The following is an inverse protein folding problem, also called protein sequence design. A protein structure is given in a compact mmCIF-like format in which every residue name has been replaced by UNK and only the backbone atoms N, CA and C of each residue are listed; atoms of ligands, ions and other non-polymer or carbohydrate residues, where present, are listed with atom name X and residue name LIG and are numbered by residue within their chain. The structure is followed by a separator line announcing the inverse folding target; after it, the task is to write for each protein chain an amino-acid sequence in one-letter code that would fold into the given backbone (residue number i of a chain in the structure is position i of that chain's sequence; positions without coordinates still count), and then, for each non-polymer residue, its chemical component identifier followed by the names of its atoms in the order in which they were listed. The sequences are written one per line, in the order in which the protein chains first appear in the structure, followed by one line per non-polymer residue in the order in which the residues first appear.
data_IF_540135661510
#
_entry.id   IF_540135661510
#
_cell.length_a   1.000
_cell.length_b   1.000
_cell.length_c   1.000
_cell.angle_alpha   90.00
_cell.angle_beta   90.00
_cell.angle_gamma   90.00
#
_symmetry.space_group_name_H-M   'P 1'
#
loop_
_entity.id
_entity.type
_entity.pdbx_description
1 polymer ?
#
# COMPACT_ATOMS: atom_id res chain seq x y z
N UNK A 1 -27.07 -14.23 3.31
CA UNK A 1 -27.02 -13.05 3.39
C UNK A 1 -26.95 -12.67 2.33
N UNK A 2 -27.64 -11.67 1.07
CA UNK A 2 -27.27 -11.21 0.31
C UNK A 2 -26.55 -10.04 0.30
N UNK A 3 -25.19 -9.91 -0.33
CA UNK A 3 -24.17 -9.19 -0.09
C UNK A 3 -23.99 -8.18 -1.54
N UNK A 4 -24.13 -7.01 -1.68
CA UNK A 4 -23.49 -6.02 -2.40
C UNK A 4 -21.95 -5.83 -2.29
N UNK A 5 -21.26 -5.70 -3.53
CA UNK A 5 -19.80 -5.42 -3.34
C UNK A 5 -19.42 -4.38 -4.54
N UNK A 6 -18.70 -4.14 -4.37
CA UNK A 6 -17.65 -3.85 -5.93
C UNK A 6 -16.00 -4.12 -5.95
N UNK A 7 -15.66 -4.66 -6.98
CA UNK A 7 -14.40 -4.74 -7.08
C UNK A 7 -13.35 -4.03 -7.82
N UNK A 8 -11.94 -3.46 -6.98
CA UNK A 8 -11.31 -2.24 -7.29
C UNK A 8 -10.01 -2.81 -7.52
N UNK A 9 -8.68 -2.15 -8.19
CA UNK A 9 -8.01 -2.53 -7.67
C UNK A 9 -6.83 -1.25 -7.52
N UNK A 10 -5.67 -1.37 -7.64
CA UNK A 10 -4.84 -0.32 -7.41
C UNK A 10 -3.16 -1.11 -7.42
N UNK A 11 -2.64 -1.01 -8.78
CA UNK A 11 -1.55 -1.05 -9.24
C UNK A 11 -1.43 -2.29 -8.68
N UNK A 12 -1.93 -3.57 -9.68
CA UNK A 12 -2.29 -4.64 -9.18
C UNK A 12 -2.85 -5.80 -8.28
N UNK A 13 -3.18 -4.76 -7.25
CA UNK A 13 -3.78 -5.14 -5.83
C UNK A 13 -5.22 -5.16 -6.02
N UNK A 14 -5.87 -5.95 -5.80
CA UNK A 14 -7.03 -5.79 -6.15
C UNK A 14 -8.09 -6.18 -4.76
N UNK A 15 -9.21 -5.14 -4.43
CA UNK A 15 -9.78 -5.68 -3.53
C UNK A 15 -11.34 -5.44 -3.89
N UNK A 16 -11.97 -5.92 -3.00
CA UNK A 16 -13.82 -6.31 -2.24
C UNK A 16 -14.11 -5.37 -1.37
N UNK A 17 -14.60 -4.32 -2.05
CA UNK A 17 -15.29 -3.10 -1.30
C UNK A 17 -16.57 -3.36 -1.14
N UNK A 18 -16.58 -3.27 0.29
CA UNK A 18 -18.58 -3.29 0.82
C UNK A 18 -18.42 -1.71 1.69
N UNK A 19 -20.27 -1.56 0.78
CA UNK A 19 -20.45 -0.17 1.82
C UNK A 19 -21.26 -0.77 2.92
N UNK A 20 -20.76 -0.35 3.82
CA UNK A 20 -21.37 -0.18 5.27
C UNK A 20 -22.07 0.89 5.88
N UNK A 21 -22.00 2.05 5.14
CA UNK A 21 -21.91 3.40 5.66
C UNK A 21 -23.60 3.61 6.38
N UNK A 22 -24.35 2.95 5.66
CA UNK A 22 -25.58 3.17 6.40
C UNK A 22 -26.49 1.74 7.24
N UNK A 23 -25.63 0.53 6.68
CA UNK A 23 -26.16 -0.91 7.41
C UNK A 23 -24.87 -1.31 8.34
N UNK A 24 -25.12 -1.91 9.07
CA UNK A 24 -24.00 -2.47 10.03
C UNK A 24 -24.84 -4.34 9.96
N UNK A 25 -23.38 -5.09 9.79
CA UNK A 25 -23.58 -6.35 9.64
C UNK A 25 -21.79 -6.66 10.24
N UNK A 26 -21.96 -7.90 11.17
CA UNK A 26 -20.73 -8.62 10.80
C UNK A 26 -19.84 -9.28 10.02
N UNK A 27 -19.09 -9.39 9.89
CA UNK A 27 -18.35 -10.13 8.80
C UNK A 27 -16.92 -10.97 9.64
N UNK A 28 -17.26 -12.31 10.25
CA UNK A 28 -16.76 -13.08 10.88
C UNK A 28 -15.08 -13.59 9.98
N UNK A 29 -14.08 -13.82 10.49
CA UNK A 29 -12.79 -14.24 9.74
C UNK A 29 -13.21 -15.30 8.63
N UNK A 30 -14.22 -16.18 9.06
CA UNK A 30 -14.54 -17.34 7.77
C UNK A 30 -15.00 -16.71 6.49
N UNK A 31 -16.03 -15.74 6.70
CA UNK A 31 -16.64 -15.25 5.71
C UNK A 31 -15.94 -14.37 4.74
N UNK A 32 -14.98 -13.66 5.75
CA UNK A 32 -13.54 -12.40 4.78
C UNK A 32 -13.03 -13.44 4.14
N UNK A 33 -12.46 -14.65 4.72
CA UNK A 33 -11.74 -15.72 3.47
C UNK A 33 -12.59 -16.19 2.38
N UNK A 34 -13.43 -16.47 2.64
CA UNK A 34 -14.22 -16.75 1.51
C UNK A 34 -14.85 -15.96 0.72
N UNK A 35 -15.20 -14.62 0.87
CA UNK A 35 -14.79 -13.49 0.13
C UNK A 35 -14.17 -13.43 -0.85
N UNK A 36 -12.51 -13.82 -0.42
CA UNK A 36 -11.31 -12.79 -0.74
C UNK A 36 -10.96 -14.07 -1.75
N UNK A 37 -11.26 -16.06 -1.43
CA UNK A 37 -11.10 -16.66 -2.40
C UNK A 37 -11.52 -16.85 -3.84
N UNK A 38 -10.50 -16.88 -3.64
CA UNK A 38 -10.13 -17.05 -5.80
C UNK A 38 -10.73 -17.87 -6.46
N UNK A 39 -11.45 -18.75 -5.72
CA UNK A 39 -11.75 -20.47 -6.61
C UNK A 39 -13.44 -20.19 -6.04
N UNK A 40 -13.72 -19.87 -4.93
CA UNK A 40 -14.87 -20.53 -3.80
C UNK A 40 -15.68 -19.17 -4.05
N UNK A 41 -15.02 -17.88 -3.80
CA UNK A 41 -15.75 -16.50 -3.16
C UNK A 41 -15.71 -15.75 -4.99
N UNK A 42 -15.79 -14.43 -4.78
CA UNK A 42 -15.25 -13.26 -5.54
C UNK A 42 -13.94 -13.23 -5.82
N UNK A 43 -12.68 -13.46 -4.82
CA UNK A 43 -11.33 -13.49 -4.98
C UNK A 43 -10.84 -11.92 -4.84
N UNK A 44 -10.18 -12.10 -3.59
CA UNK A 44 -9.08 -10.92 -4.01
C UNK A 44 -8.00 -10.79 -2.89
N UNK A 45 -7.29 -9.62 -3.25
CA UNK A 45 -5.83 -9.78 -2.15
C UNK A 45 -6.47 -9.01 -0.93
N UNK A 46 -8.33 -8.56 -0.48
CA UNK A 46 -8.32 -8.25 0.52
C UNK A 46 -9.86 -7.80 0.46
N UNK A 47 -10.15 -7.16 1.76
CA UNK A 47 -11.48 -7.01 1.96
C UNK A 47 -11.41 -5.74 2.59
N UNK A 48 -12.19 -4.17 1.94
CA UNK A 48 -12.15 -3.09 2.39
C UNK A 48 -13.56 -3.49 3.02
N UNK A 49 -14.15 -2.71 4.11
CA UNK A 49 -15.59 -2.09 4.38
C UNK A 49 -15.16 -0.82 4.90
N UNK A 50 -16.52 0.17 4.19
CA UNK A 50 -16.70 1.91 4.33
C UNK A 50 -17.59 1.97 5.44
N UNK A 51 -17.22 2.55 6.26
CA UNK A 51 -18.21 2.64 7.63
C UNK A 51 -18.87 3.95 7.76
N UNK A 52 -19.82 4.41 8.40
CA UNK A 52 -20.15 5.97 8.95
C UNK A 52 -19.30 5.88 10.41
N UNK A 53 -18.61 7.22 10.35
CA UNK A 53 -18.42 7.54 11.72
C UNK A 53 -18.34 9.41 11.96
N UNK A 54 -18.56 9.74 12.83
CA UNK A 54 -19.31 11.11 13.31
C UNK A 54 -17.49 12.04 13.17
N UNK A 55 -16.75 11.22 13.01
CA UNK A 55 -15.12 11.80 13.53
C UNK A 55 -14.48 12.15 11.86
N UNK A 56 -15.05 11.43 10.81
CA UNK A 56 -13.82 12.00 9.68
C UNK A 56 -15.13 11.16 8.80
N UNK A 57 -14.58 11.55 6.96
CA UNK A 57 -15.73 11.45 6.10
C UNK A 57 -16.39 10.13 5.95
N UNK A 58 -15.51 9.35 6.30
CA UNK A 58 -15.85 7.63 6.81
C UNK A 58 -14.30 7.11 7.75
N UNK A 59 -14.71 5.83 8.11
CA UNK A 59 -14.02 4.69 8.72
C UNK A 59 -13.83 3.82 7.54
N UNK A 60 -12.63 3.22 7.29
CA UNK A 60 -12.07 2.33 6.43
C UNK A 60 -11.43 1.23 7.45
N UNK A 61 -12.14 0.32 7.36
CA UNK A 61 -11.29 -1.12 7.53
C UNK A 61 -10.80 -2.16 6.38
N UNK A 62 -9.60 -2.20 6.43
CA UNK A 62 -9.34 -3.62 5.51
C UNK A 62 -8.78 -4.65 6.51
N UNK A 63 -9.27 -5.95 5.75
CA UNK A 63 -9.22 -6.97 6.27
C UNK A 63 -7.96 -7.59 4.90
N UNK A 64 -7.18 -8.77 5.54
CA UNK A 64 -6.44 -9.47 4.72
C UNK A 64 -7.19 -10.97 4.69
N UNK A 65 -6.81 -11.51 3.48
CA UNK A 65 -7.41 -13.14 3.22
C UNK A 65 -7.90 -13.39 4.88
N UNK A 66 -7.00 -13.79 5.86
CA UNK A 66 -7.14 -14.98 6.80
C UNK A 66 -7.59 -13.86 8.03
N UNK A 67 -8.27 -12.72 7.62
CA UNK A 67 -9.36 -12.10 8.33
C UNK A 67 -8.48 -11.44 9.35
N UNK A 68 -7.67 -11.08 9.43
CA UNK A 68 -6.82 -9.94 10.23
C UNK A 68 -6.79 -8.86 9.64
N UNK A 69 -7.07 -7.63 10.20
CA UNK A 69 -7.33 -6.60 10.10
C UNK A 69 -5.57 -5.36 10.02
N UNK A 70 -5.58 -5.09 8.64
CA UNK A 70 -4.26 -4.12 8.95
C UNK A 70 -4.47 -2.89 8.37
N UNK A 71 -3.59 -2.11 7.66
CA UNK A 71 -3.56 -0.71 7.22
C UNK A 71 -3.16 -0.87 5.53
N UNK A 72 -3.85 -0.80 4.71
CA UNK A 72 -3.40 -1.33 3.32
C UNK A 72 -2.91 0.03 2.42
N UNK A 73 -1.91 0.92 1.89
CA UNK A 73 -2.31 2.08 1.34
C UNK A 73 -2.69 1.84 0.05
N UNK A 74 -2.58 0.73 -1.03
CA UNK A 74 -3.28 0.30 -2.13
C UNK A 74 -5.04 0.54 -2.68
N UNK A 75 -5.52 -0.09 -0.65
CA UNK A 75 -6.69 -0.26 -0.57
C UNK A 75 -7.32 0.79 -0.17
N UNK A 76 -6.45 1.94 0.42
CA UNK A 76 -6.66 3.42 0.90
C UNK A 76 -7.15 4.51 0.15
N UNK A 77 -6.57 4.02 -1.46
CA UNK A 77 -6.50 4.73 -2.49
C UNK A 77 -8.42 4.45 -3.25
N UNK A 78 -8.36 3.13 -3.37
CA UNK A 78 -9.74 2.53 -3.40
C UNK A 78 -11.02 2.98 -3.00
N UNK A 79 -10.43 2.98 -1.44
CA UNK A 79 -11.62 3.31 -0.42
C UNK A 79 -11.69 5.05 -1.05
N UNK A 80 -10.86 5.55 -0.85
CA UNK A 80 -10.96 7.08 -0.96
C UNK A 80 -11.91 7.59 -2.45
N UNK A 81 -11.47 7.23 -3.68
CA UNK A 81 -12.18 6.93 -4.63
C UNK A 81 -13.35 6.62 -4.58
N UNK A 82 -14.00 5.65 -3.89
CA UNK A 82 -14.83 4.94 -3.60
C UNK A 82 -15.97 6.06 -2.96
N UNK A 83 -15.28 6.55 -2.18
CA UNK A 83 -15.75 7.42 -1.23
C UNK A 83 -16.33 9.19 -1.55
N UNK A 84 -15.67 8.73 -2.50
CA UNK A 84 -15.61 10.36 -3.48
C UNK A 84 -16.79 9.99 -4.49
N UNK A 85 -16.87 8.64 -5.12
CA UNK A 85 -18.00 8.69 -6.19
C UNK A 85 -18.92 8.66 -5.72
N UNK A 86 -19.06 8.15 -4.61
CA UNK A 86 -20.41 8.29 -3.92
C UNK A 86 -20.82 9.31 -3.14
N UNK A 87 -20.67 10.36 -3.03
CA UNK A 87 -20.81 11.42 -2.52
C UNK A 87 -20.46 11.38 -0.88
N UNK A 88 -19.38 10.49 -0.30
CA UNK A 88 -19.52 9.87 0.93
C UNK A 88 -18.40 11.24 1.72
N UNK A 89 -17.75 11.70 0.82
CA UNK A 89 -16.30 12.62 1.26
C UNK A 89 -16.12 14.01 -0.08
N UNK A 90 -15.57 14.72 0.52
CA UNK A 90 -15.57 16.02 -0.34
C UNK A 90 -14.41 15.75 -1.64
N UNK A 91 -15.15 16.62 -2.74
CA UNK A 91 -14.60 15.97 -3.78
C UNK A 91 -12.49 16.32 -4.40
N UNK A 92 -12.47 16.76 -3.27
CA UNK A 92 -10.59 16.97 -3.13
C UNK A 92 -9.89 16.70 -2.40
N UNK A 93 -10.65 16.53 -1.01
CA UNK A 93 -10.34 16.02 0.16
C UNK A 93 -10.80 15.07 1.08
N UNK A 94 -10.35 13.83 1.55
CA UNK A 94 -11.19 13.09 2.09
C UNK A 94 -10.13 12.54 3.14
N UNK A 95 -11.07 13.13 4.85
CA UNK A 95 -10.67 12.74 5.69
C UNK A 95 -11.22 11.08 6.31
N UNK A 96 -10.08 10.40 6.49
CA UNK A 96 -10.98 9.00 7.09
C UNK A 96 -10.18 8.78 7.86
N UNK A 97 -10.46 7.52 8.75
CA UNK A 97 -9.98 6.72 10.11
C UNK A 97 -9.93 5.24 9.11
N UNK A 98 -8.88 5.05 9.94
CA UNK A 98 -8.19 3.87 9.50
C UNK A 98 -7.52 3.23 10.66
N UNK A 99 -7.50 2.12 11.49
CA UNK A 99 -6.55 1.41 12.50
C UNK A 99 -6.79 2.66 13.84
N UNK A 100 -7.90 3.58 13.75
CA UNK A 100 -7.84 4.01 14.89
C UNK A 100 -7.27 4.92 14.95
N UNK A 101 -6.22 5.67 13.49
CA UNK A 101 -5.79 6.58 13.06
C UNK A 101 -6.62 7.48 12.09
N UNK A 102 -5.99 8.92 11.93
CA UNK A 102 -6.68 9.56 10.93
C UNK A 102 -5.78 10.01 9.84
N UNK A 103 -6.35 9.42 8.93
CA UNK A 103 -5.75 9.81 7.35
C UNK A 103 -6.04 10.79 6.52
N UNK A 104 -5.04 11.55 5.79
CA UNK A 104 -5.84 12.89 4.88
C UNK A 104 -5.57 12.28 3.17
N UNK A 105 -6.42 12.31 2.54
CA UNK A 105 -6.28 12.10 0.92
C UNK A 105 -6.60 13.45 0.40
N UNK A 106 -6.02 13.26 -0.51
CA UNK A 106 -6.27 14.06 -1.99
C UNK A 106 -6.66 13.47 -3.35
N UNK A 107 -7.74 14.06 -3.88
CA UNK A 107 -8.03 13.70 -5.27
C UNK A 107 -7.76 14.70 -6.27
N UNK A 108 -7.39 14.34 -7.58
CA UNK A 108 -7.01 14.90 -8.37
C UNK A 108 -7.23 14.12 -9.69
N UNK A 109 -8.04 14.46 -10.38
CA UNK A 109 -8.97 13.91 -11.59
C UNK A 109 -8.75 12.21 -11.37
N UNK A 110 -8.44 11.16 -11.94
CA UNK A 110 -8.07 10.01 -11.61
C UNK A 110 -7.37 9.38 -10.48
N UNK A 111 -6.25 9.85 -9.67
CA UNK A 111 -5.52 9.44 -8.70
C UNK A 111 -5.82 9.91 -7.79
N UNK A 112 -5.08 9.15 -6.69
CA UNK A 112 -5.53 9.49 -5.31
C UNK A 112 -4.08 9.34 -4.34
N UNK A 113 -3.98 10.60 -3.74
CA UNK A 113 -2.45 10.73 -3.01
C UNK A 113 -2.95 11.09 -1.36
N UNK A 114 -2.19 9.69 -0.95
CA UNK A 114 -2.40 10.13 0.36
C UNK A 114 -1.11 10.57 1.58
N UNK A 115 -1.56 11.04 2.17
CA UNK A 115 -0.81 11.79 3.29
C UNK A 115 -0.10 10.65 4.05
N UNK A 116 1.00 10.58 3.75
CA UNK A 116 1.67 9.54 4.99
C UNK A 116 2.54 10.07 6.14
N UNK A 117 2.78 9.34 7.33
CA UNK A 117 3.48 10.24 8.44
C UNK A 117 4.98 10.31 7.86
N UNK A 118 5.79 11.76 8.75
CA UNK A 118 7.14 11.64 8.75
C UNK A 118 8.25 10.82 9.04
N UNK A 119 9.51 10.54 8.47
CA UNK A 119 9.93 9.27 8.77
C UNK A 119 11.62 9.99 9.07
N UNK A 120 12.09 9.66 10.10
CA UNK A 120 13.10 9.97 10.60
C UNK A 120 14.29 8.91 10.86
N UNK A 121 13.29 7.40 11.37
CA UNK A 121 13.97 6.65 11.63
C UNK A 121 14.52 5.64 10.32
N UNK A 122 15.72 5.91 10.11
CA UNK A 122 16.82 5.71 8.52
C UNK A 122 17.94 5.27 9.22
N UNK A 123 18.28 3.64 9.13
CA UNK A 123 19.53 3.01 9.76
C UNK A 123 20.32 2.90 8.06
N UNK A 124 21.41 3.31 7.93
CA UNK A 124 22.27 2.86 6.35
C UNK A 124 23.09 1.80 7.15
N UNK A 125 23.12 0.95 6.17
CA UNK A 125 23.61 -0.08 6.43
C UNK A 125 24.58 -0.87 5.19
N UNK A 126 25.79 -0.22 5.27
CA UNK A 126 26.67 -0.12 3.98
C UNK A 126 26.48 0.74 2.97
N UNK A 127 25.88 -0.20 1.69
CA UNK A 127 25.39 0.73 0.71
C UNK A 127 23.66 0.38 0.68
N UNK A 128 23.14 -0.09 1.34
CA UNK A 128 21.49 -0.60 1.87
C UNK A 128 21.48 0.66 2.86
N UNK A 129 19.81 0.34 2.98
CA UNK A 129 18.98 1.14 4.30
C UNK A 129 18.07 0.29 4.51
N UNK A 130 18.12 0.32 6.27
CA UNK A 130 16.54 0.12 6.85
C UNK A 130 16.34 0.96 7.46
N UNK A 131 14.75 1.11 6.94
CA UNK A 131 13.59 2.15 7.18
C UNK A 131 12.55 1.50 7.63
N UNK A 132 12.07 2.54 8.92
CA UNK A 132 11.05 1.96 9.96
C UNK A 132 9.88 2.61 9.79
N UNK A 133 9.23 2.47 8.78
CA UNK A 133 7.77 2.57 8.68
C UNK A 133 6.68 1.98 9.54
N UNK A 134 5.37 2.09 9.52
CA UNK A 134 4.41 1.38 10.25
C UNK A 134 4.69 -0.16 9.81
N UNK A 135 5.36 -0.70 8.38
CA UNK A 135 6.06 -1.76 8.27
C UNK A 135 7.37 -1.44 8.02
N UNK A 136 8.92 -2.20 8.65
CA UNK A 136 10.10 -2.01 8.10
C UNK A 136 10.42 -2.42 6.84
N UNK A 137 10.88 -1.58 6.22
CA UNK A 137 11.66 -2.05 5.19
C UNK A 137 13.28 -2.07 4.86
N UNK A 138 13.89 -3.34 4.37
CA UNK A 138 15.08 -3.48 4.16
C UNK A 138 15.11 -2.95 2.32
N UNK A 139 15.66 -1.74 2.07
CA UNK A 139 16.29 -1.14 0.91
C UNK A 139 17.66 -1.61 -0.04
N UNK A 140 17.84 -2.44 -0.76
CA UNK A 140 18.94 -2.42 -1.66
C UNK A 140 18.89 -1.69 -3.13
N UNK A 141 19.58 -0.92 -2.89
CA UNK A 141 20.23 -0.40 -4.57
C UNK A 141 20.92 -1.61 -5.13
N UNK A 142 20.48 -1.83 -6.05
CA UNK A 142 20.82 -2.74 -7.48
C UNK A 142 21.24 -1.78 -9.00
N UNK A 143 22.04 -2.49 -9.46
CA UNK A 143 22.63 -1.88 -10.79
C UNK A 143 21.44 -2.30 -12.24
N UNK A 144 21.26 -3.49 -12.05
CA UNK A 144 20.22 -3.83 -12.95
C UNK A 144 18.62 -4.98 -12.37
N UNK A 145 18.02 -4.80 -12.13
CA UNK A 145 17.02 -6.04 -11.87
C UNK A 145 16.18 -7.04 -12.56
N UNK A 146 16.72 -7.04 -13.94
CA UNK A 146 16.44 -7.93 -14.85
C UNK A 146 17.18 -9.13 -14.61
N UNK A 147 18.20 -8.72 -14.46
CA UNK A 147 19.32 -9.73 -14.58
C UNK A 147 19.80 -10.40 -13.08
N UNK A 148 18.77 -10.15 -12.01
CA UNK A 148 18.85 -10.16 -11.00
C UNK A 148 18.67 -11.70 -10.72
N UNK A 149 19.25 -12.71 -9.42
CA UNK A 149 17.93 -13.60 -8.79
C UNK A 149 18.17 -12.89 -7.96
N UNK A 150 16.12 -12.51 -7.43
CA UNK A 150 14.97 -12.36 -6.48
C UNK A 150 15.71 -13.13 -5.23
N UNK A 151 14.93 -14.70 -5.85
CA UNK A 151 14.74 -15.68 -4.75
C UNK A 151 16.04 -15.57 -3.95
N UNK A 152 17.37 -15.50 -4.67
CA UNK A 152 18.77 -15.80 -3.63
C UNK A 152 19.10 -14.46 -2.59
N UNK A 153 18.88 -13.01 -4.14
CA UNK A 153 18.98 -11.99 -2.63
C UNK A 153 18.35 -11.44 -1.48
N UNK A 154 16.90 -12.16 -1.60
CA UNK A 154 16.16 -12.15 -0.81
C UNK A 154 16.69 -13.49 0.80
N UNK A 155 16.70 -14.15 0.00
CA UNK A 155 17.56 -15.25 0.83
C UNK A 155 18.54 -15.26 1.82
N UNK A 156 19.45 -13.99 1.10
CA UNK A 156 20.70 -13.72 1.51
C UNK A 156 20.62 -12.11 2.74
N UNK A 157 19.55 -11.27 2.12
CA UNK A 157 19.13 -10.46 2.93
C UNK A 157 18.59 -10.90 4.34
N UNK A 158 17.86 -11.75 4.30
CA UNK A 158 17.13 -12.17 5.52
C UNK A 158 17.82 -13.11 6.19
N UNK A 159 18.99 -14.52 5.97
CA UNK A 159 20.04 -14.48 6.49
C UNK A 159 20.88 -13.30 7.47
N UNK A 160 21.25 -12.84 6.58
CA UNK A 160 22.20 -11.39 7.13
C UNK A 160 21.59 -10.21 7.92
N UNK A 161 20.68 -10.64 8.17
CA UNK A 161 19.68 -9.02 8.93
C UNK A 161 18.51 -9.77 9.87
N UNK A 162 17.93 -11.11 9.32
CA UNK A 162 16.88 -11.60 10.56
C UNK A 162 16.87 -10.98 11.92
N UNK A 163 18.44 -11.81 12.60
CA UNK A 163 18.72 -11.34 13.88
C UNK A 163 18.81 -10.44 14.49
N UNK A 164 19.10 -9.24 13.60
CA UNK A 164 19.18 -8.21 14.18
C UNK A 164 17.42 -7.46 14.19
N UNK A 165 17.10 -7.38 13.42
CA UNK A 165 15.97 -6.25 12.64
C UNK A 165 14.70 -7.13 12.79
N UNK A 166 14.69 -8.58 12.90
CA UNK A 166 13.01 -9.40 12.51
C UNK A 166 13.25 -9.54 11.34
N UNK A 167 11.66 -9.26 11.14
CA UNK A 167 10.79 -9.52 10.26
C UNK A 167 10.47 -8.46 9.04
N UNK A 168 11.05 -8.01 8.16
CA UNK A 168 10.66 -7.03 7.33
C UNK A 168 10.82 -7.28 5.82
N UNK A 169 10.00 -6.54 5.06
CA UNK A 169 9.55 -6.11 4.12
C UNK A 169 11.19 -5.88 3.10
N UNK A 170 11.25 -6.67 2.07
CA UNK A 170 12.28 -6.39 1.19
C UNK A 170 12.36 -5.57 -0.30
N UNK A 171 13.36 -4.48 -0.23
CA UNK A 171 13.00 -3.79 -1.90
C UNK A 171 14.07 -4.21 -2.45
N UNK A 172 14.24 -4.04 -3.80
CA UNK A 172 15.24 -4.04 -4.67
C UNK A 172 15.04 -3.00 -5.41
N UNK A 173 16.04 -1.93 -5.66
CA UNK A 173 15.62 -0.18 -6.43
C UNK A 173 16.88 -0.75 -7.23
N UNK A 174 16.53 -0.22 -8.86
CA UNK A 174 17.46 0.39 -9.71
C UNK A 174 17.25 1.67 -9.93
N UNK A 175 17.78 2.68 -9.77
CA UNK A 175 17.82 3.84 -10.11
C UNK A 175 17.92 3.86 -11.74
N UNK A 176 17.11 4.37 -12.39
CA UNK A 176 16.87 4.72 -13.80
C UNK A 176 16.76 5.93 -14.18
N UNK A 177 16.81 6.95 -13.39
CA UNK A 177 17.04 8.90 -13.34
C UNK A 177 17.14 9.08 -11.79
N UNK A 178 17.43 10.56 -12.25
CA UNK A 178 17.21 11.54 -10.85
C UNK A 178 15.48 11.13 -10.02
N UNK A 179 14.65 11.32 -11.17
CA UNK A 179 13.10 11.23 -10.52
C UNK A 179 12.43 9.95 -10.91
N UNK A 180 13.24 8.78 -11.38
CA UNK A 180 12.48 7.58 -11.67
C UNK A 180 13.26 6.54 -11.07
N UNK A 181 12.60 5.39 -10.56
CA UNK A 181 12.98 4.20 -10.44
C UNK A 181 12.51 2.65 -10.36
N UNK A 182 13.18 2.00 -10.92
CA UNK A 182 12.26 0.70 -10.82
C UNK A 182 12.94 -0.03 -9.34
N UNK A 183 11.33 -1.02 -9.32
CA UNK A 183 11.35 -1.84 -7.48
C UNK A 183 11.29 -2.94 -7.32
N UNK A 184 11.23 -4.09 -7.26
CA UNK A 184 10.70 -5.30 -6.89
C UNK A 184 10.79 -5.53 -5.21
N UNK A 185 9.51 -6.07 -4.50
CA UNK A 185 9.28 -6.17 -3.17
C UNK A 185 8.71 -7.16 -3.23
N UNK A 186 9.74 -8.15 -2.10
CA UNK A 186 9.03 -8.90 -0.98
C UNK A 186 8.50 -8.45 0.30
N UNK A 187 6.95 -9.22 0.55
CA UNK A 187 6.46 -8.95 1.33
C UNK A 187 6.34 -9.52 2.39
N UNK A 188 6.79 -9.15 3.62
CA UNK A 188 6.38 -9.79 4.73
C UNK A 188 5.11 -10.47 4.96
N UNK A 189 4.65 -12.03 5.78
CA UNK A 189 3.36 -12.20 5.59
C UNK A 189 2.90 -12.85 4.28
N UNK A 190 2.88 -12.28 2.87
CA UNK A 190 2.53 -12.84 1.82
C UNK A 190 3.85 -13.62 1.63
N UNK A 191 4.84 -13.73 2.05
CA UNK A 191 6.23 -14.50 1.65
C UNK A 191 6.47 -14.71 0.43
N UNK A 192 6.70 -13.57 -0.30
CA UNK A 192 6.01 -13.70 -1.76
C UNK A 192 6.76 -11.90 -2.36
N UNK A 193 7.02 -12.08 -3.88
CA UNK A 193 7.32 -11.29 -4.93
C UNK A 193 5.57 -11.05 -4.65
N UNK A 194 5.36 -9.18 -4.41
CA UNK A 194 4.09 -9.03 -4.66
C UNK A 194 4.46 -7.90 -5.90
N UNK A 195 3.15 -7.59 -6.76
CA UNK A 195 2.91 -6.39 -8.10
C UNK A 195 3.15 -5.14 -7.15
N UNK A 196 3.10 -4.94 -6.10
CA UNK A 196 3.60 -3.37 -5.68
C UNK A 196 3.28 -2.82 -4.25
N UNK A 197 3.54 -2.44 -3.35
CA UNK A 197 4.15 -2.32 -2.49
C UNK A 197 3.93 -0.31 -2.06
N UNK A 198 3.09 0.09 -1.24
CA UNK A 198 2.93 1.55 -0.95
C UNK A 198 3.89 1.63 -0.24
N UNK A 199 4.22 0.98 0.85
CA UNK A 199 5.23 1.47 2.02
C UNK A 199 6.44 1.53 1.31
N UNK A 200 6.41 -0.01 0.56
CA UNK A 200 7.78 -0.02 -0.16
C UNK A 200 8.49 0.79 -1.14
N UNK A 201 7.34 1.52 -1.94
CA UNK A 201 7.33 2.57 -2.90
C UNK A 201 8.01 4.10 -1.70
N UNK A 202 7.94 4.85 -0.80
CA UNK A 202 7.94 5.36 0.05
C UNK A 202 9.73 5.10 0.83
N UNK A 203 9.82 3.79 1.03
CA UNK A 203 11.22 3.59 1.66
C UNK A 203 12.28 3.67 0.17
N UNK A 204 11.60 3.11 -0.83
CA UNK A 204 12.61 2.57 -1.71
C UNK A 204 13.13 4.63 -2.44
N UNK A 205 11.87 4.79 -2.33
CA UNK A 205 12.39 6.79 -2.60
C UNK A 205 13.17 7.40 -1.60
N UNK A 206 13.01 7.25 -0.44
CA UNK A 206 13.67 7.66 0.55
C UNK A 206 15.24 7.11 0.45
N UNK A 207 15.35 6.04 0.09
CA UNK A 207 16.87 5.44 0.28
C UNK A 207 17.33 5.89 -0.99
N UNK A 208 16.45 5.93 -2.18
CA UNK A 208 17.22 6.70 -3.48
C UNK A 208 17.72 8.10 -3.20
N UNK A 209 17.11 8.93 -2.32
CA UNK A 209 17.36 10.06 -2.19
C UNK A 209 18.86 10.25 -1.63
N UNK A 210 18.89 9.21 -0.93
CA UNK A 210 20.43 9.15 -0.57
C UNK A 210 21.63 9.26 -1.79
N UNK A 211 21.57 8.70 -2.63
CA UNK A 211 22.00 8.16 -4.22
C UNK A 211 21.94 9.15 -5.17
N UNK A 212 21.12 10.69 -4.91
CA UNK A 212 21.32 11.83 -5.92
C UNK A 212 19.73 11.63 -6.35
N UNK A 213 18.66 11.28 -6.16
CA UNK A 213 17.46 10.81 -6.61
C UNK A 213 16.74 12.10 -6.06
N UNK A 214 15.80 13.00 -6.49
CA UNK A 214 14.87 14.19 -6.16
C UNK A 214 13.29 13.82 -6.10
N UNK A 215 12.60 14.34 -5.17
CA UNK A 215 11.28 14.70 -5.23
C UNK A 215 10.75 15.15 -6.56
N UNK A 216 9.48 14.82 -6.56
CA UNK A 216 8.98 13.71 -6.73
C UNK A 216 9.70 12.99 -7.62
N UNK A 217 9.44 11.57 -6.92
CA UNK A 217 10.05 10.13 -7.80
C UNK A 217 8.83 9.20 -8.73
N UNK A 218 9.05 8.81 -9.64
CA UNK A 218 8.12 7.83 -10.22
C UNK A 218 8.73 6.75 -9.81
N UNK A 219 7.57 5.86 -9.26
CA UNK A 219 8.12 4.17 -8.66
C UNK A 219 7.45 3.86 -9.57
N UNK A 220 8.27 2.67 -10.61
CA UNK A 220 8.01 1.63 -11.44
C UNK A 220 7.72 0.48 -10.73
N UNK A 221 6.70 -0.68 -10.80
CA UNK A 221 6.36 -2.10 -10.33
C UNK A 221 5.97 -2.75 -11.34
N UNK A 222 5.73 -4.24 -11.49
CA UNK A 222 5.26 -4.90 -12.21
C UNK A 222 3.85 -4.74 -12.24
N UNK A 223 3.19 -4.58 -11.34
CA UNK A 223 1.38 -3.96 -11.19
C UNK A 223 1.41 -2.51 -11.58
N UNK A 224 2.04 -1.60 -11.87
CA UNK A 224 2.01 -0.20 -11.90
C UNK A 224 3.05 0.84 -11.48
N UNK A 225 2.82 1.89 -11.89
CA UNK A 225 3.40 3.36 -11.00
C UNK A 225 2.51 3.78 -10.08
N UNK A 226 3.36 3.83 -8.77
CA UNK A 226 3.18 5.52 -8.09
C UNK A 226 3.89 6.36 -8.10
N UNK A 227 3.78 7.65 -7.75
CA UNK A 227 4.69 8.59 -7.38
C UNK A 227 4.58 8.71 -5.84
N UNK A 228 6.08 9.27 -5.51
CA UNK A 228 6.19 9.52 -4.17
C UNK A 228 6.83 11.10 -4.02
N UNK A 229 6.16 11.63 -3.24
CA UNK A 229 6.43 13.09 -3.12
C UNK A 229 6.74 13.50 -1.48
N UNK A 230 7.72 14.13 -1.51
CA UNK A 230 8.53 14.45 -0.05
C UNK A 230 9.22 15.61 0.33
N UNK A 231 9.30 16.39 1.21
CA UNK A 231 10.80 17.05 1.45
C UNK A 231 11.48 16.90 2.48
N UNK A 232 12.91 17.08 2.05
CA UNK A 232 13.60 16.13 2.63
C UNK A 232 14.69 17.50 3.44
N UNK A 233 14.86 17.00 4.42
CA UNK A 233 15.36 18.16 5.69
C UNK A 233 16.73 16.97 6.19
N UNK A 234 18.08 16.95 5.82
CA UNK A 234 19.37 16.36 6.46
C UNK A 234 18.98 14.83 6.40
N UNK A 235 18.37 14.34 7.73
CA UNK A 235 17.53 13.01 7.66
C UNK A 235 15.93 12.52 7.92
N UNK A 236 15.45 13.60 8.05
CA UNK A 236 13.79 13.63 8.24
C UNK A 236 13.17 13.97 7.20
N UNK A 237 12.33 13.15 6.80
CA UNK A 237 11.48 13.20 5.40
C UNK A 237 10.46 13.71 5.89
N UNK A 238 9.42 14.81 5.55
CA UNK A 238 8.15 15.39 5.74
C UNK A 238 7.63 15.64 4.58
N UNK A 239 5.46 15.93 4.97
CA UNK A 239 5.60 16.03 3.88
C UNK A 239 5.19 15.19 2.55
N UNK A 240 5.32 13.66 3.32
CA UNK A 240 5.57 12.86 2.59
C UNK A 240 3.67 12.39 1.58
N UNK A 241 3.83 11.99 0.54
CA UNK A 241 2.51 12.23 -0.39
C UNK A 241 2.72 10.57 -0.92
N UNK A 242 1.79 9.89 -1.39
CA UNK A 242 1.88 8.50 -2.12
C UNK A 242 0.38 8.70 -2.93
N UNK A 243 0.99 8.94 -4.29
CA UNK A 243 -0.08 8.99 -5.72
C UNK A 243 -0.01 7.78 -5.94
N UNK A 244 -0.55 7.08 -6.50
CA UNK A 244 -0.67 6.13 -8.04
C UNK A 244 -2.65 6.06 -7.84
N UNK A 245 -2.90 5.18 -9.18
CA UNK A 245 -4.41 5.14 -9.83
C UNK A 245 -4.75 3.88 -8.90
N UNK A 246 -5.68 4.19 -9.31
CA UNK A 246 -7.27 3.14 -8.82
C UNK A 246 -8.26 3.21 -9.18
N UNK A 247 -8.48 1.61 -9.72
CA UNK A 247 -9.82 1.54 -10.49
C UNK A 247 -11.21 1.01 -10.26
N UNK A 248 -12.14 1.03 -10.55
CA UNK A 248 -13.33 0.48 -10.42
C UNK A 248 -13.05 -0.67 -11.56
N UNK A 249 -13.73 -2.24 -10.81
CA UNK A 249 -13.53 -3.22 -12.31
C UNK A 249 -14.77 -3.70 -12.77
N UNK A 250 -15.98 -4.04 -11.59
CA UNK A 250 -17.19 -4.40 -11.54
C UNK A 250 -17.80 -4.45 -10.11
N UNK A 251 -19.15 -4.28 -10.45
CA UNK A 251 -19.99 -4.67 -9.05
C UNK A 251 -20.66 -6.25 -9.03
N UNK A 252 -21.05 -6.60 -7.76
CA UNK A 252 -21.90 -7.98 -8.04
C UNK A 252 -22.37 -7.73 -6.73
N UNK A 253 -23.09 -9.08 -6.49
CA UNK A 253 -23.99 -9.77 -5.64
C UNK A 253 -23.49 -11.17 -5.19
N UNK A 254 -23.14 -11.24 -3.89
CA UNK A 254 -22.70 -12.96 -3.58
C UNK A 254 -23.67 -13.42 -2.19
N UNK A 255 -24.19 -14.20 -2.00
CA UNK A 255 -24.57 -14.96 -0.81
C UNK A 255 -23.84 -15.34 -0.04
N UNK A 256 -24.04 -15.18 1.15
CA UNK A 256 -22.61 -15.53 2.15
C UNK A 256 -23.42 -15.99 3.59
#
# INVERSE_FOLDING_TARGET
MNLSFEKYQASGNDFILINQYNNNFLLNKKKIGFLCDRNLGVGADGLIIIRNTAKADFEMKFYNPDGSESFCGNGSRCAVHYAASNKISKKNISKFLARNKYHEAYINKSKVSIKMNDISNIKKINNDFYIDLESPHYVRICDDLNNIDFKKNIEKIKIDNNAKYGNFNINLVQIISKNEINVRTFEKGVEGETLSCGTGAIASSIAASFKKCKSPLKINFTGGSMKVTFTKNISIFKNIYLEGSQNFVYSGKIKI
#
